data_IF_253183391351
#
_entry.id   IF_253183391351
#
_cell.length_a   1.000
_cell.length_b   1.000
_cell.length_c   1.000
_cell.angle_alpha   90.00
_cell.angle_beta   90.00
_cell.angle_gamma   90.00
#
_symmetry.space_group_name_H-M   'P 1'
#
loop_
_entity.id
_entity.type
_entity.pdbx_description
1 polymer ?
#
# COMPACT_ATOMS: atom_id res chain seq x y z
N UNK A 1 -81.87 -7.92 -13.72
CA UNK A 1 -80.70 -8.75 -14.77
C UNK A 1 -79.71 -9.36 -13.57
N UNK A 2 -80.22 -10.54 -13.08
CA UNK A 2 -79.99 -11.76 -13.39
C UNK A 2 -78.21 -11.81 -13.82
N UNK A 3 -77.50 -12.65 -13.40
CA UNK A 3 -77.66 -13.64 -12.33
C UNK A 3 -75.90 -14.07 -11.72
N UNK A 4 -76.14 -14.38 -10.36
CA UNK A 4 -76.60 -15.49 -9.30
C UNK A 4 -75.33 -16.70 -10.31
N UNK A 5 -74.48 -17.79 -9.59
CA UNK A 5 -74.34 -18.18 -8.16
C UNK A 5 -72.36 -18.98 -7.67
N UNK A 6 -72.63 -18.89 -6.77
CA UNK A 6 -72.15 -20.19 -5.88
C UNK A 6 -70.94 -21.05 -6.28
N UNK A 7 -70.24 -21.82 -6.18
CA UNK A 7 -69.82 -21.84 -4.19
C UNK A 7 -68.85 -23.79 -4.55
N UNK A 8 -68.52 -23.62 -3.01
CA UNK A 8 -67.60 -25.10 -2.08
C UNK A 8 -66.43 -25.29 -3.06
N UNK A 9 -65.61 -25.16 -1.75
CA UNK A 9 -65.43 -26.21 -0.55
C UNK A 9 -65.22 -27.90 -0.85
N UNK A 10 -63.85 -28.09 -0.38
CA UNK A 10 -63.84 -29.47 0.16
C UNK A 10 -62.06 -29.92 0.86
N UNK A 11 -62.53 -30.38 2.26
CA UNK A 11 -61.38 -30.47 2.73
C UNK A 11 -61.27 -31.66 2.09
N UNK A 12 -59.80 -32.27 2.25
CA UNK A 12 -59.06 -33.89 2.94
C UNK A 12 -57.42 -33.73 2.90
N UNK A 13 -56.73 -33.64 4.45
CA UNK A 13 -56.68 -35.21 5.55
C UNK A 13 -56.21 -36.06 4.43
N UNK A 14 -55.06 -36.31 4.58
CA UNK A 14 -54.29 -37.36 5.18
C UNK A 14 -52.86 -37.58 4.65
N UNK A 15 -51.71 -37.24 5.99
CA UNK A 15 -50.44 -37.91 6.62
C UNK A 15 -50.74 -39.14 6.65
N UNK A 16 -50.54 -40.27 5.92
CA UNK A 16 -49.31 -40.88 6.79
C UNK A 16 -47.91 -41.62 6.45
N UNK A 17 -46.91 -41.56 7.37
CA UNK A 17 -46.14 -42.71 7.91
C UNK A 17 -45.20 -42.41 9.07
N UNK A 18 -45.45 -43.23 9.83
CA UNK A 18 -44.95 -43.29 11.81
C UNK A 18 -43.68 -44.37 11.20
N UNK A 19 -42.72 -43.93 12.50
CA UNK A 19 -41.07 -44.68 13.10
C UNK A 19 -40.87 -45.60 12.89
N UNK A 20 -39.81 -45.41 13.40
CA UNK A 20 -39.26 -46.51 14.40
C UNK A 20 -38.30 -45.71 15.35
N UNK A 21 -38.42 -45.75 16.66
CA UNK A 21 -37.64 -45.85 17.96
C UNK A 21 -36.98 -47.19 18.24
N UNK A 22 -35.43 -46.95 18.41
CA UNK A 22 -34.97 -47.46 19.80
C UNK A 22 -33.49 -47.80 20.06
N UNK A 23 -33.02 -47.19 20.76
CA UNK A 23 -32.16 -48.26 21.96
C UNK A 23 -31.40 -46.96 22.57
N UNK A 24 -31.60 -46.66 23.28
CA UNK A 24 -31.07 -46.96 25.05
C UNK A 24 -29.94 -47.50 25.25
N UNK A 25 -28.95 -46.37 25.76
CA UNK A 25 -28.39 -46.86 26.93
C UNK A 25 -27.91 -46.02 28.04
N UNK A 26 -28.81 -45.92 29.21
CA UNK A 26 -28.50 -46.10 30.70
C UNK A 26 -27.48 -47.15 31.16
N UNK A 27 -26.31 -46.43 31.95
CA UNK A 27 -25.65 -46.99 32.94
C UNK A 27 -23.79 -46.89 32.86
N UNK A 28 -23.58 -46.60 34.20
CA UNK A 28 -23.71 -46.04 35.52
C UNK A 28 -22.68 -45.68 36.33
N UNK A 29 -22.15 -44.98 37.28
CA UNK A 29 -21.60 -45.25 38.46
C UNK A 29 -20.24 -45.55 38.20
N UNK A 30 -19.51 -45.00 38.80
CA UNK A 30 -18.24 -45.46 40.19
C UNK A 30 -17.45 -44.32 40.28
N UNK A 31 -17.64 -43.75 41.40
CA UNK A 31 -16.67 -43.18 42.52
C UNK A 31 -15.38 -44.14 42.57
N UNK A 32 -13.84 -43.14 42.67
CA UNK A 32 -13.25 -43.78 43.76
C UNK A 32 -12.13 -42.56 43.45
N UNK A 33 -12.72 -42.27 45.02
CA UNK A 33 -11.50 -41.36 45.85
C UNK A 33 -10.18 -42.11 46.38
N UNK A 34 -9.16 -41.63 46.50
CA UNK A 34 -8.00 -42.30 46.89
C UNK A 34 -7.31 -40.63 47.75
N UNK A 35 -7.41 -40.11 48.43
CA UNK A 35 -6.06 -39.66 49.38
C UNK A 35 -5.24 -40.58 49.89
N UNK A 36 -4.24 -40.10 49.66
CA UNK A 36 -3.15 -39.79 50.62
C UNK A 36 -1.73 -39.66 50.42
N UNK A 37 -0.89 -38.73 51.35
CA UNK A 37 0.45 -38.75 51.72
C UNK A 37 1.21 -37.24 50.89
N UNK A 38 1.37 -36.47 50.98
CA UNK A 38 1.87 -36.04 53.12
C UNK A 38 3.32 -36.49 52.83
N UNK A 39 4.57 -34.99 52.57
CA UNK A 39 5.82 -35.13 53.59
C UNK A 39 5.66 -33.60 53.60
N UNK A 40 5.86 -33.15 54.60
CA UNK A 40 6.40 -31.62 55.47
C UNK A 40 7.79 -32.09 55.27
N UNK A 41 8.58 -31.20 55.22
CA UNK A 41 9.79 -30.43 55.66
C UNK A 41 10.67 -29.39 55.37
N UNK A 42 10.72 -28.62 56.01
CA UNK A 42 11.76 -27.52 56.44
C UNK A 42 12.87 -27.22 55.05
N UNK A 43 12.73 -25.87 54.78
CA UNK A 43 13.20 -24.78 55.88
C UNK A 43 14.86 -24.50 55.35
N UNK A 44 14.91 -23.06 55.00
CA UNK A 44 16.09 -22.19 55.35
C UNK A 44 16.15 -21.08 54.55
N UNK A 45 16.02 -20.43 55.49
CA UNK A 45 16.46 -18.18 54.79
C UNK A 45 17.89 -18.71 54.64
N UNK A 46 18.48 -17.63 53.83
CA UNK A 46 19.41 -16.88 54.07
C UNK A 46 19.38 -15.16 53.36
N UNK A 47 19.08 -14.38 54.20
CA UNK A 47 19.44 -13.18 53.75
C UNK A 47 20.87 -13.25 54.63
N UNK A 48 21.78 -13.33 53.85
CA UNK A 48 23.42 -12.54 54.20
C UNK A 48 24.27 -12.28 53.43
N UNK A 49 24.52 -11.20 53.00
CA UNK A 49 25.61 -10.50 52.24
C UNK A 49 25.63 -9.39 51.86
N UNK A 50 25.63 -8.57 52.63
CA UNK A 50 26.48 -6.84 52.45
C UNK A 50 27.25 -6.67 53.81
N UNK A 51 28.35 -5.85 53.22
CA UNK A 51 29.81 -5.00 54.35
C UNK A 51 30.85 -6.12 54.79
N UNK A 52 31.73 -6.14 53.54
CA UNK A 52 33.07 -5.88 54.02
C UNK A 52 33.83 -5.74 52.42
N UNK A 53 34.46 -4.82 52.43
CA UNK A 53 35.38 -3.87 52.58
C UNK A 53 35.48 -2.03 52.69
N UNK A 54 35.29 -1.12 53.32
CA UNK A 54 36.22 0.26 53.16
C UNK A 54 37.14 0.10 53.51
N UNK A 55 38.22 0.68 52.50
CA UNK A 55 39.30 1.85 53.02
C UNK A 55 40.76 1.51 51.75
N UNK A 56 40.63 2.76 51.42
CA UNK A 56 41.42 3.47 50.73
C UNK A 56 41.42 4.75 50.05
N UNK A 57 41.91 5.57 50.93
CA UNK A 57 41.73 7.12 50.62
C UNK A 57 42.72 7.70 49.35
N UNK A 58 41.96 8.90 48.36
CA UNK A 58 42.68 9.75 48.38
C UNK A 58 43.94 9.75 47.68
N UNK A 59 44.08 10.31 46.56
CA UNK A 59 45.24 11.90 46.20
C UNK A 59 44.65 12.09 44.43
N UNK A 60 44.92 13.56 44.68
CA UNK A 60 45.07 14.20 43.29
C UNK A 60 44.68 14.51 42.45
N UNK A 61 43.80 15.43 42.35
CA UNK A 61 43.45 16.95 41.36
C UNK A 61 44.12 17.05 40.36
N UNK A 62 44.68 16.58 39.11
CA UNK A 62 45.91 17.87 38.28
C UNK A 62 45.06 18.12 37.45
N UNK A 63 44.32 19.31 36.74
CA UNK A 63 43.86 19.54 36.03
C UNK A 63 44.54 19.66 34.81
N UNK A 64 44.27 19.06 33.51
CA UNK A 64 44.40 19.45 32.05
C UNK A 64 44.05 20.27 31.42
N UNK A 65 44.50 20.65 30.61
CA UNK A 65 43.91 22.16 29.67
C UNK A 65 43.02 21.24 28.70
N UNK A 66 41.61 21.63 29.02
CA UNK A 66 40.80 21.08 27.98
C UNK A 66 41.22 21.91 26.41
N UNK A 67 41.39 20.93 25.73
CA UNK A 67 41.65 21.29 24.26
C UNK A 67 40.28 21.05 23.36
N UNK A 68 39.92 22.02 23.00
CA UNK A 68 38.87 22.35 22.64
C UNK A 68 38.52 22.04 20.96
N UNK A 69 38.67 20.81 20.73
CA UNK A 69 38.42 20.40 19.73
C UNK A 69 36.60 19.97 18.96
N UNK A 70 36.26 20.98 18.30
CA UNK A 70 34.81 20.95 17.87
C UNK A 70 34.71 18.75 17.84
N UNK A 71 33.78 17.88 17.57
CA UNK A 71 33.67 16.77 16.84
C UNK A 71 33.40 17.27 15.59
N UNK A 72 34.27 16.14 14.82
CA UNK A 72 34.31 15.91 13.15
C UNK A 72 32.89 15.71 13.21
N UNK A 73 32.69 16.56 11.81
CA UNK A 73 31.38 16.23 11.68
C UNK A 73 31.23 14.87 10.10
N UNK A 74 30.38 14.20 11.21
CA UNK A 74 29.52 12.97 10.53
C UNK A 74 30.17 12.83 8.69
N UNK A 75 30.18 13.72 7.93
CA UNK A 75 29.86 14.01 6.43
C UNK A 75 31.52 13.78 6.22
N UNK A 76 32.65 14.54 6.94
CA UNK A 76 33.61 14.52 7.12
C UNK A 76 33.87 15.63 5.42
N UNK A 77 34.28 15.58 3.99
CA UNK A 77 35.16 16.12 3.25
C UNK A 77 33.94 16.20 2.36
N UNK A 78 32.84 15.29 2.65
CA UNK A 78 31.56 15.25 1.32
C UNK A 78 30.18 16.27 2.19
N UNK A 79 30.45 16.88 3.02
CA UNK A 79 29.61 17.91 4.44
C UNK A 79 29.38 18.91 2.91
N UNK A 80 27.95 18.98 2.52
CA UNK A 80 27.26 20.19 1.72
C UNK A 80 27.29 21.49 2.61
N UNK A 81 27.42 21.56 4.15
CA UNK A 81 27.31 22.85 5.30
C UNK A 81 28.58 23.25 5.44
N UNK A 82 29.94 22.64 4.38
CA UNK A 82 30.98 23.41 5.03
C UNK A 82 30.89 24.67 4.27
N UNK A 83 30.16 25.52 3.78
CA UNK A 83 29.93 26.85 3.93
C UNK A 83 29.20 27.59 4.95
N UNK A 84 28.66 26.92 5.69
CA UNK A 84 27.48 27.51 6.82
C UNK A 84 28.17 27.88 7.98
N UNK A 85 28.09 29.19 8.48
CA UNK A 85 29.19 29.40 9.33
C UNK A 85 28.69 28.73 11.36
N UNK A 86 27.22 28.63 11.41
CA UNK A 86 26.68 28.14 12.21
C UNK A 86 26.54 26.82 12.20
N UNK A 87 27.17 25.99 11.18
CA UNK A 87 27.39 24.40 11.48
C UNK A 87 29.21 24.18 11.33
N UNK A 88 29.82 24.90 11.13
CA UNK A 88 31.29 25.14 11.47
C UNK A 88 31.71 25.64 12.86
N UNK A 89 30.69 26.19 13.39
CA UNK A 89 30.96 26.63 14.77
C UNK A 89 31.08 25.73 15.56
N UNK A 90 30.06 24.21 14.76
CA UNK A 90 29.76 23.33 16.13
C UNK A 90 30.64 21.60 15.69
N UNK A 91 31.17 21.68 13.96
CA UNK A 91 31.73 20.61 14.07
C UNK A 91 33.02 21.28 12.57
N UNK A 92 34.29 20.13 13.09
CA UNK A 92 35.65 20.23 12.15
C UNK A 92 35.23 19.07 11.27
N UNK A 93 35.96 19.72 9.93
CA UNK A 93 36.01 19.42 8.61
C UNK A 93 37.83 18.61 8.82
N UNK A 94 37.81 17.21 7.75
CA UNK A 94 39.03 17.20 7.35
C UNK A 94 39.80 18.71 6.01
N UNK A 95 40.80 19.42 6.33
CA UNK A 95 41.62 20.15 5.50
C UNK A 95 41.73 19.15 4.17
N UNK A 96 40.89 19.87 2.79
CA UNK A 96 40.94 19.28 1.51
C UNK A 96 42.26 19.46 1.30
N UNK A 97 43.12 18.27 1.06
CA UNK A 97 44.67 18.29 0.75
C UNK A 97 44.60 18.50 -0.95
N UNK A 98 45.50 19.72 -1.28
CA UNK A 98 45.40 19.92 -2.60
C UNK A 98 46.33 18.87 -3.60
N UNK A 99 45.46 18.07 -4.27
CA UNK A 99 46.53 17.46 -5.15
C UNK A 99 46.71 18.35 -6.22
N UNK A 100 48.24 17.95 -6.76
CA UNK A 100 49.04 19.13 -7.15
C UNK A 100 48.65 18.30 -9.00
N UNK A 101 48.28 19.35 -9.69
CA UNK A 101 48.24 19.10 -11.22
C UNK A 101 46.89 18.75 -12.05
N UNK A 102 46.34 20.07 -12.27
CA UNK A 102 45.32 20.39 -13.74
C UNK A 102 45.37 21.48 -14.12
N UNK A 103 45.94 22.04 -15.04
CA UNK A 103 46.34 23.73 -15.87
C UNK A 103 45.09 23.84 -16.42
N UNK A 104 44.54 24.94 -16.21
CA UNK A 104 42.91 25.47 -16.93
C UNK A 104 43.21 25.08 -18.77
N UNK A 105 42.43 24.51 -19.40
CA UNK A 105 42.01 25.00 -20.67
C UNK A 105 40.62 25.36 -20.32
N UNK A 106 40.60 26.81 -20.73
CA UNK A 106 39.01 27.29 -20.93
C UNK A 106 38.27 26.89 -22.34
N UNK A 107 37.59 26.03 -22.30
CA UNK A 107 35.96 26.32 -23.53
C UNK A 107 35.57 24.70 -22.86
N UNK A 108 34.44 25.25 -22.26
CA UNK A 108 33.15 24.26 -22.12
C UNK A 108 31.89 25.01 -22.24
N UNK A 109 31.24 24.55 -23.01
CA UNK A 109 29.99 25.22 -23.30
C UNK A 109 29.01 24.85 -22.15
N UNK A 110 28.19 26.41 -21.81
CA UNK A 110 27.25 26.15 -20.68
C UNK A 110 26.32 25.46 -21.28
N UNK A 111 26.39 24.01 -20.55
CA UNK A 111 24.88 23.15 -20.48
C UNK A 111 24.36 23.40 -19.11
N UNK A 112 23.83 23.79 -19.28
CA UNK A 112 22.51 23.77 -17.78
C UNK A 112 22.48 22.25 -17.65
N UNK A 113 22.00 22.04 -16.13
CA UNK A 113 21.53 20.58 -16.11
C UNK A 113 19.75 20.31 -16.02
N UNK A 114 19.43 18.97 -16.63
CA UNK A 114 18.51 19.17 -16.38
C UNK A 114 17.69 18.37 -15.25
N UNK A 115 16.76 19.41 -15.11
CA UNK A 115 15.66 19.63 -13.72
C UNK A 115 15.38 18.64 -13.39
N UNK A 116 15.63 17.76 -12.54
CA UNK A 116 15.22 16.40 -12.06
C UNK A 116 13.30 16.33 -12.19
N UNK A 117 13.02 17.78 -11.78
CA UNK A 117 11.46 17.68 -11.93
C UNK A 117 10.78 18.05 -13.15
N UNK A 118 11.47 18.24 -14.29
CA UNK A 118 10.90 18.38 -15.71
C UNK A 118 10.26 19.71 -15.63
N UNK A 119 9.20 19.73 -16.59
CA UNK A 119 8.44 20.91 -16.70
C UNK A 119 7.39 21.14 -15.51
N UNK A 120 7.25 20.48 -14.24
CA UNK A 120 6.24 20.27 -13.96
C UNK A 120 7.50 21.36 -12.36
N UNK A 121 8.36 21.59 -12.45
CA UNK A 121 9.45 22.07 -11.34
C UNK A 121 8.26 23.31 -10.40
N UNK A 122 8.26 23.41 -9.45
CA UNK A 122 7.83 23.87 -8.99
C UNK A 122 8.89 25.34 -8.20
N UNK A 123 9.86 25.24 -8.99
CA UNK A 123 11.21 26.39 -8.65
C UNK A 123 11.22 27.19 -10.05
N UNK A 124 10.12 26.97 -11.02
CA UNK A 124 10.19 27.78 -12.71
C UNK A 124 10.22 29.32 -12.41
N UNK A 125 9.88 29.78 -11.02
CA UNK A 125 9.81 31.26 -10.62
C UNK A 125 11.19 31.36 -10.12
N UNK A 126 12.16 30.76 -9.35
CA UNK A 126 13.44 31.26 -8.85
C UNK A 126 14.33 31.40 -9.99
N UNK A 127 14.84 32.96 -10.07
CA UNK A 127 15.88 33.07 -11.44
C UNK A 127 17.22 32.45 -10.97
N UNK A 128 17.33 31.86 -9.63
CA UNK A 128 18.62 31.07 -9.57
C UNK A 128 18.89 29.92 -9.82
N UNK A 129 17.89 28.71 -10.06
CA UNK A 129 17.54 27.88 -10.04
C UNK A 129 17.29 27.71 -11.56
N UNK A 130 16.39 28.55 -12.24
CA UNK A 130 16.66 28.72 -13.96
C UNK A 130 17.77 29.04 -14.43
N UNK A 131 19.18 29.82 -13.77
CA UNK A 131 19.50 29.51 -14.20
C UNK A 131 20.58 28.47 -14.05
N UNK A 132 20.51 27.34 -13.15
CA UNK A 132 21.62 26.43 -13.18
C UNK A 132 21.21 25.24 -14.19
N UNK A 133 19.23 24.89 -13.90
CA UNK A 133 19.03 23.47 -14.26
C UNK A 133 17.98 24.17 -15.59
N UNK A 134 18.00 23.26 -16.63
CA UNK A 134 16.55 23.51 -17.68
C UNK A 134 15.79 22.87 -17.49
N UNK A 135 14.48 23.72 -18.28
CA UNK A 135 13.99 22.74 -18.33
C UNK A 135 13.17 22.92 -19.61
N UNK A 136 12.11 21.37 -19.86
CA UNK A 136 11.46 20.93 -21.09
C UNK A 136 10.15 22.52 -21.82
N UNK A 137 10.61 23.32 -22.75
CA UNK A 137 9.15 24.18 -22.45
C UNK A 137 7.81 23.11 -23.30
N UNK A 138 6.76 23.62 -23.17
CA UNK A 138 5.75 23.10 -23.26
C UNK A 138 5.22 22.94 -24.62
N UNK A 139 6.14 24.18 -25.14
CA UNK A 139 5.69 24.14 -26.98
C UNK A 139 6.97 23.55 -27.91
N UNK A 140 7.43 22.91 -27.89
CA UNK A 140 8.32 21.66 -28.68
C UNK A 140 7.87 20.23 -29.22
N UNK A 141 6.44 20.44 -29.41
CA UNK A 141 5.75 19.32 -30.31
C UNK A 141 4.76 19.82 -30.90
N UNK A 142 5.44 20.53 -32.11
CA UNK A 142 4.15 20.81 -33.52
C UNK A 142 5.13 21.25 -34.42
N UNK A 143 5.32 20.69 -35.73
CA UNK A 143 5.93 21.07 -37.16
C UNK A 143 6.94 20.91 -36.98
N UNK A 144 7.54 19.98 -38.32
CA UNK A 144 7.74 20.26 -39.57
C UNK A 144 7.63 19.14 -41.00
N UNK A 145 7.15 19.44 -42.29
CA UNK A 145 6.78 18.70 -42.94
C UNK A 145 8.00 18.03 -44.13
N UNK A 146 7.53 17.10 -44.72
CA UNK A 146 8.57 16.15 -45.75
C UNK A 146 9.54 16.90 -46.80
N UNK A 147 10.07 16.18 -47.65
CA UNK A 147 10.19 15.32 -48.48
C UNK A 147 11.96 14.95 -48.68
N UNK A 148 11.91 13.75 -49.98
CA UNK A 148 12.52 12.69 -49.53
C UNK A 148 14.08 12.28 -50.72
N UNK A 149 14.67 11.14 -50.50
CA UNK A 149 15.32 10.37 -51.14
C UNK A 149 17.27 10.46 -50.45
N UNK A 150 17.78 9.50 -49.89
CA UNK A 150 18.39 8.63 -50.78
C UNK A 150 18.54 7.18 -49.81
N UNK A 151 19.16 6.07 -50.24
CA UNK A 151 19.55 4.85 -49.75
C UNK A 151 20.96 5.09 -49.88
N UNK A 152 21.69 4.54 -48.29
CA UNK A 152 23.09 3.39 -48.38
C UNK A 152 22.97 3.26 -46.80
N UNK A 153 22.97 1.57 -46.98
CA UNK A 153 23.81 1.31 -45.24
C UNK A 153 24.67 1.71 -44.88
N UNK A 154 24.42 1.98 -43.52
CA UNK A 154 25.60 0.55 -42.35
C UNK A 154 24.87 0.60 -41.22
N UNK A 155 25.44 -1.01 -40.83
CA UNK A 155 25.23 -1.22 -39.14
C UNK A 155 25.70 -0.57 -38.36
N UNK A 156 25.21 -0.01 -37.11
CA UNK A 156 25.71 -0.33 -36.05
C UNK A 156 24.48 -0.31 -34.84
N UNK A 157 24.82 -0.87 -33.71
CA UNK A 157 24.46 -1.09 -32.33
C UNK A 157 23.50 0.14 -31.74
N UNK A 158 22.61 0.11 -32.04
CA UNK A 158 21.63 1.16 -30.89
C UNK A 158 21.09 0.37 -29.69
N UNK A 159 21.67 1.02 -28.67
CA UNK A 159 21.08 1.40 -27.12
C UNK A 159 20.97 2.61 -27.10
N UNK A 160 19.09 2.27 -27.66
CA UNK A 160 18.66 3.79 -27.18
C UNK A 160 16.82 3.69 -27.13
N UNK A 161 16.51 3.23 -26.14
CA UNK A 161 14.86 2.60 -26.18
C UNK A 161 14.25 2.54 -25.13
N UNK A 162 14.03 3.63 -24.06
CA UNK A 162 13.58 3.60 -22.41
C UNK A 162 12.69 5.08 -22.64
N UNK A 163 12.77 6.01 -22.96
CA UNK A 163 11.55 7.04 -22.89
C UNK A 163 10.53 7.32 -23.45
N UNK A 164 10.43 6.35 -24.16
CA UNK A 164 9.21 6.36 -25.59
C UNK A 164 8.11 5.48 -24.60
N UNK A 165 8.65 4.25 -24.32
CA UNK A 165 7.86 3.43 -24.01
C UNK A 165 7.28 3.11 -22.07
N UNK A 166 7.71 4.08 -21.71
CA UNK A 166 7.51 4.56 -20.09
C UNK A 166 5.81 5.54 -20.65
N UNK A 167 6.18 6.50 -21.26
CA UNK A 167 4.82 7.23 -21.15
C UNK A 167 3.77 6.72 -21.76
N UNK A 168 3.73 6.01 -22.95
CA UNK A 168 2.74 4.90 -23.30
C UNK A 168 1.95 4.06 -22.35
N UNK A 169 2.51 3.80 -21.40
CA UNK A 169 2.18 2.97 -20.57
C UNK A 169 1.30 3.59 -19.27
N UNK A 170 2.14 4.52 -19.06
CA UNK A 170 1.55 5.76 -17.82
C UNK A 170 -0.30 6.11 -18.52
N UNK A 171 -0.12 6.12 -19.67
CA UNK A 171 -1.25 6.75 -20.39
C UNK A 171 -2.48 5.31 -20.38
N UNK A 172 -2.20 4.50 -20.87
CA UNK A 172 -2.69 2.89 -20.71
C UNK A 172 -3.16 3.17 -18.86
N UNK A 173 -2.68 2.58 -18.29
CA UNK A 173 -2.81 2.56 -16.51
C UNK A 173 -3.68 3.37 -16.12
N UNK A 174 -4.12 5.15 -16.95
CA UNK A 174 -4.75 6.10 -16.28
C UNK A 174 -6.16 5.40 -17.03
N UNK A 175 -6.20 5.35 -18.49
CA UNK A 175 -7.31 4.90 -19.02
C UNK A 175 -7.88 4.13 -18.22
N UNK A 176 -7.11 2.67 -17.69
CA UNK A 176 -7.66 1.73 -17.47
C UNK A 176 -8.38 1.92 -15.79
N UNK A 177 -7.42 2.76 -15.18
CA UNK A 177 -8.06 3.27 -13.86
C UNK A 177 -9.80 4.34 -13.93
N UNK A 178 -9.35 5.09 -15.39
CA UNK A 178 -10.53 6.17 -15.96
C UNK A 178 -11.76 4.88 -15.37
N UNK A 179 -12.13 3.98 -16.66
CA UNK A 179 -12.96 3.07 -16.86
C UNK A 179 -13.05 1.86 -15.64
N UNK A 180 -12.09 1.45 -15.61
CA UNK A 180 -12.29 0.30 -13.90
C UNK A 180 -13.21 1.21 -12.95
N UNK A 181 -12.81 2.54 -12.52
CA UNK A 181 -12.97 3.48 -11.25
C UNK A 181 -14.58 3.67 -11.97
N UNK A 182 -14.93 3.96 -13.14
CA UNK A 182 -16.42 3.96 -13.23
C UNK A 182 -17.47 2.74 -13.52
N UNK A 183 -16.56 1.58 -14.05
CA UNK A 183 -17.63 -0.02 -13.55
C UNK A 183 -17.80 -0.11 -12.31
N UNK A 184 -16.62 0.28 -11.37
CA UNK A 184 -16.54 -0.07 -9.84
C UNK A 184 -17.48 0.83 -9.33
N UNK A 185 -17.99 2.72 -9.69
CA UNK A 185 -18.09 3.12 -9.30
C UNK A 185 -19.97 3.13 -9.56
N UNK A 186 -20.25 2.58 -10.36
CA UNK A 186 -21.27 2.13 -10.94
C UNK A 186 -22.44 1.22 -10.19
N UNK A 187 -21.46 0.35 -9.61
CA UNK A 187 -22.19 -1.17 -8.91
C UNK A 187 -21.90 -0.51 -7.14
N UNK A 188 -21.61 0.11 -6.92
CA UNK A 188 -22.01 0.98 -5.38
C UNK A 188 -23.01 0.74 -5.00
N UNK A 189 -23.49 1.01 -3.94
CA UNK A 189 -25.04 1.26 -3.22
C UNK A 189 -25.27 3.07 -3.76
N UNK A 190 -26.34 3.07 -4.04
CA UNK A 190 -26.74 4.77 -4.19
C UNK A 190 -26.45 5.47 -2.82
N UNK A 191 -26.38 5.08 -1.68
CA UNK A 191 -25.74 5.91 -1.14
C UNK A 191 -24.04 5.81 -0.36
N UNK A 192 -23.59 4.30 -1.10
CA UNK A 192 -22.10 4.79 -1.03
C UNK A 192 -21.38 5.75 -2.05
N UNK A 193 -21.95 5.99 -3.28
CA UNK A 193 -21.74 6.60 -4.43
C UNK A 193 -22.23 8.11 -3.81
N UNK A 194 -23.20 8.47 -2.87
CA UNK A 194 -23.42 9.94 -2.56
C UNK A 194 -22.77 10.08 -1.59
N UNK A 195 -21.88 9.17 -0.61
CA UNK A 195 -20.82 9.42 0.13
C UNK A 195 -19.82 9.55 -0.37
N UNK A 196 -19.27 8.97 -0.80
CA UNK A 196 -18.29 9.52 -2.08
C UNK A 196 -17.86 11.07 -2.11
N UNK A 197 -19.00 10.95 -2.81
CA UNK A 197 -19.21 12.07 -3.91
C UNK A 197 -19.07 13.36 -3.05
N UNK A 198 -19.61 13.75 -1.40
CA UNK A 198 -20.01 14.65 -0.85
C UNK A 198 -19.24 14.41 0.52
N UNK A 199 -17.98 13.48 0.30
CA UNK A 199 -16.74 13.08 1.67
C UNK A 199 -15.96 14.96 1.42
N UNK A 200 -15.56 15.05 2.70
CA UNK A 200 -14.66 16.22 3.03
C UNK A 200 -13.18 15.89 2.42
N UNK A 201 -12.40 17.09 2.20
CA UNK A 201 -11.23 16.48 1.09
C UNK A 201 -10.54 16.24 1.95
N UNK A 202 -10.68 16.38 3.82
CA UNK A 202 -9.30 15.23 4.52
C UNK A 202 -9.74 14.04 4.60
N UNK A 203 -10.83 13.48 4.14
CA UNK A 203 -11.53 12.67 4.90
C UNK A 203 -10.32 11.07 4.23
N UNK A 204 -9.86 11.14 3.44
CA UNK A 204 -8.51 10.27 2.47
C UNK A 204 -7.30 11.59 2.25
N UNK A 205 -6.16 10.45 3.49
CA UNK A 205 -5.01 11.40 3.80
C UNK A 205 -3.99 9.86 2.83
N UNK A 206 -3.13 10.94 1.98
CA UNK A 206 -2.17 10.24 1.17
C UNK A 206 -0.89 10.49 1.88
N UNK A 207 -0.45 9.56 2.43
CA UNK A 207 1.44 9.84 2.92
C UNK A 207 2.23 9.35 1.35
N UNK A 208 3.00 9.97 0.97
CA UNK A 208 4.14 9.89 -0.18
C UNK A 208 4.99 8.39 0.42
N UNK A 209 5.09 7.87 -1.10
CA UNK A 209 6.18 6.79 -0.70
C UNK A 209 7.25 7.35 -1.78
N UNK A 210 7.93 6.44 -2.16
CA UNK A 210 9.02 6.44 -2.95
C UNK A 210 9.03 5.59 -4.62
N UNK A 211 7.73 4.27 -4.49
CA UNK A 211 7.60 4.03 -5.79
C UNK A 211 6.17 4.12 -5.68
N UNK A 212 5.20 3.66 -4.88
CA UNK A 212 3.91 3.52 -5.12
C UNK A 212 3.43 5.05 -5.37
N UNK A 213 2.18 5.03 -6.09
CA UNK A 213 1.32 6.48 -6.25
C UNK A 213 -0.21 6.38 -5.82
N UNK A 214 -0.75 6.02 -5.33
CA UNK A 214 -2.01 6.24 -4.94
C UNK A 214 -2.41 7.37 -5.50
N UNK A 215 -1.90 8.51 -5.22
CA UNK A 215 -2.56 9.26 -5.30
C UNK A 215 -3.07 9.62 -6.76
N UNK A 216 -2.38 9.34 -8.18
CA UNK A 216 -2.77 9.14 -9.16
C UNK A 216 -4.03 8.08 -9.49
N UNK A 217 -3.98 6.83 -8.78
CA UNK A 217 -5.17 6.14 -8.71
C UNK A 217 -6.74 7.10 -8.59
N UNK A 218 -6.50 7.40 -6.59
CA UNK A 218 -7.37 7.95 -6.30
C UNK A 218 -8.07 9.39 -6.99
N UNK A 219 -6.83 10.82 -7.99
CA UNK A 219 -7.76 11.15 -8.76
C UNK A 219 -7.98 10.53 -9.76
N UNK A 220 -8.39 9.19 -10.35
CA UNK A 220 -8.88 8.66 -11.42
C UNK A 220 -9.82 8.40 -11.03
N UNK A 221 -10.09 8.13 -9.62
CA UNK A 221 -11.22 7.37 -9.15
C UNK A 221 -12.49 8.89 -8.43
N UNK A 222 -12.01 9.99 -8.97
CA UNK A 222 -12.32 11.25 -8.49
C UNK A 222 -12.51 11.15 -6.75
N UNK A 223 -11.97 10.48 -6.67
CA UNK A 223 -11.61 10.44 -4.50
C UNK A 223 -10.76 11.68 -3.92
N UNK A 224 -11.16 12.55 -3.29
CA UNK A 224 -10.73 13.74 -2.98
C UNK A 224 -9.57 13.13 -1.91
N UNK A 225 -8.52 13.73 -1.81
CA UNK A 225 -7.40 13.54 -0.81
C UNK A 225 -6.48 14.87 -0.39
N UNK A 226 -6.32 14.51 0.93
CA UNK A 226 -4.82 15.51 1.50
C UNK A 226 -3.44 15.15 1.38
N UNK A 227 -2.87 15.43 0.69
CA UNK A 227 -1.12 14.71 0.72
C UNK A 227 -0.53 15.40 2.04
N UNK A 228 0.25 14.33 2.77
CA UNK A 228 0.74 14.69 4.40
C UNK A 228 2.18 14.06 4.17
N UNK A 229 3.67 14.61 3.90
CA UNK A 229 4.64 14.12 4.12
C UNK A 229 5.10 13.42 5.28
N UNK A 230 5.68 12.31 5.19
CA UNK A 230 6.17 11.28 6.14
C UNK A 230 6.77 12.01 7.43
N UNK A 231 7.52 12.97 7.15
CA UNK A 231 7.75 13.69 8.49
C UNK A 231 7.11 14.87 8.99
N UNK A 232 5.70 14.95 8.71
CA UNK A 232 4.61 16.06 8.98
C UNK A 232 3.96 15.10 10.05
N UNK A 233 3.61 13.91 9.28
CA UNK A 233 2.98 12.69 10.49
C UNK A 233 3.26 12.79 11.95
N UNK A 234 4.61 13.21 12.21
CA UNK A 234 4.90 13.51 13.47
C UNK A 234 4.17 14.28 14.45
N UNK A 235 3.48 15.32 13.71
CA UNK A 235 2.96 16.44 14.80
C UNK A 235 1.12 16.52 13.89
N UNK A 236 1.12 16.08 12.62
CA UNK A 236 -0.44 15.41 12.03
C UNK A 236 -1.18 15.67 13.33
N UNK A 237 -2.08 16.39 12.89
CA UNK A 237 -3.48 16.43 13.86
C UNK A 237 -4.92 15.37 13.37
N UNK A 238 -3.87 14.33 13.37
CA UNK A 238 -4.97 12.84 12.56
C UNK A 238 -6.69 13.21 13.48
N UNK A 239 -7.64 12.98 12.66
CA UNK A 239 -8.83 12.83 13.12
C UNK A 239 -9.35 11.22 13.23
N UNK A 240 -10.19 10.39 13.64
CA UNK A 240 -10.26 9.21 13.36
C UNK A 240 -11.07 8.85 12.33
N UNK A 241 -12.05 9.83 12.34
CA UNK A 241 -12.89 9.18 10.54
C UNK A 241 -11.96 8.94 9.46
N UNK A 242 -10.75 9.77 9.65
CA UNK A 242 -9.93 9.49 8.13
C UNK A 242 -9.53 8.15 8.05
N UNK A 243 -9.23 7.92 6.53
CA UNK A 243 -8.27 6.63 6.05
C UNK A 243 -7.05 7.39 5.50
N UNK A 244 -5.66 6.64 6.16
CA UNK A 244 -4.81 7.17 5.94
C UNK A 244 -4.32 6.33 4.75
N UNK A 245 -3.44 6.18 3.80
CA UNK A 245 -2.51 5.95 3.02
C UNK A 245 -1.68 5.90 2.83
N UNK A 246 -0.73 5.09 2.94
CA UNK A 246 0.65 5.12 3.65
C UNK A 246 1.49 4.20 2.26
N UNK A 247 2.32 5.06 1.44
CA UNK A 247 2.96 4.32 0.60
C UNK A 247 4.08 3.91 0.53
N UNK A 248 4.46 2.53 -0.01
CA UNK A 248 5.66 1.93 0.30
C UNK A 248 7.10 3.25 0.09
N UNK A 249 7.79 3.12 1.29
CA UNK A 249 8.83 3.73 1.43
C UNK A 249 10.14 3.39 1.81
N UNK A 250 11.08 3.82 0.79
CA UNK A 250 12.79 3.41 1.27
C UNK A 250 12.98 3.48 2.53
N UNK A 251 12.67 4.46 3.44
CA UNK A 251 12.52 4.96 4.81
C UNK A 251 11.13 5.70 5.41
N UNK A 252 11.07 5.42 6.66
CA UNK A 252 10.03 6.45 6.96
C UNK A 252 10.26 6.10 8.58
N UNK A 253 10.07 7.74 8.94
CA UNK A 253 10.41 7.66 10.62
C UNK A 253 9.28 6.94 11.83
N UNK A 254 10.51 6.67 12.55
CA UNK A 254 9.87 5.56 13.41
C UNK A 254 9.01 6.03 14.48
N UNK A 255 9.42 7.06 14.75
CA UNK A 255 8.47 8.00 15.40
C UNK A 255 6.73 8.43 15.11
N UNK A 256 6.95 8.17 13.56
CA UNK A 256 5.43 8.83 12.57
C UNK A 256 4.58 6.73 12.69
N UNK A 257 5.30 6.15 12.68
CA UNK A 257 5.07 4.85 12.76
C UNK A 257 4.11 4.84 14.05
N UNK A 258 5.00 4.63 15.46
CA UNK A 258 4.73 4.78 16.58
C UNK A 258 3.30 5.69 16.71
N UNK A 259 3.50 7.04 16.26
CA UNK A 259 2.04 8.00 16.20
C UNK A 259 0.52 7.04 15.91
N UNK A 260 1.34 6.79 14.22
CA UNK A 260 -0.08 6.27 13.94
C UNK A 260 -0.64 5.19 14.60
N UNK A 261 -0.31 4.40 15.04
CA UNK A 261 -0.32 3.58 16.17
C UNK A 261 -1.39 3.45 17.07
N UNK A 262 -0.69 4.92 17.86
CA UNK A 262 -1.28 5.61 19.07
C UNK A 262 -3.25 6.12 18.29
N UNK A 263 -3.01 6.35 17.18
CA UNK A 263 -4.23 6.90 16.11
C UNK A 263 -4.95 5.69 15.33
N UNK A 264 -4.56 4.84 15.83
CA UNK A 264 -4.95 3.56 15.18
C UNK A 264 -5.81 2.83 16.32
N UNK A 265 -5.44 3.12 17.45
CA UNK A 265 -5.69 2.05 18.53
C UNK A 265 -7.02 3.18 19.27
N UNK A 266 -7.03 4.63 18.38
CA UNK A 266 -8.23 5.34 18.92
C UNK A 266 -9.27 5.69 18.05
N UNK A 267 -9.20 4.99 16.78
CA UNK A 267 -10.08 4.79 15.55
C UNK A 267 -9.60 4.98 14.69
N UNK A 268 -8.52 5.67 14.12
CA UNK A 268 -7.65 5.70 12.82
C UNK A 268 -7.52 4.64 11.52
N UNK A 269 -7.98 4.62 10.45
CA UNK A 269 -7.67 3.51 9.51
C UNK A 269 -6.75 3.63 8.86
N UNK A 270 -5.32 2.84 8.79
CA UNK A 270 -4.42 3.07 7.80
C UNK A 270 -4.23 1.85 6.38
N UNK A 271 -4.18 2.49 5.68
CA UNK A 271 -3.73 1.19 4.44
C UNK A 271 -2.39 1.62 4.05
N UNK A 272 -1.58 0.60 3.61
CA UNK A 272 0.26 0.40 3.71
C UNK A 272 0.17 -0.47 2.36
N UNK A 273 1.17 -0.18 1.59
CA UNK A 273 1.59 -1.42 0.64
C UNK A 273 3.04 -1.34 0.87
N UNK A 274 3.58 -2.81 0.30
CA UNK A 274 4.60 -3.13 -0.02
C UNK A 274 5.87 -3.20 1.40
N UNK A 275 6.96 -2.36 0.77
CA UNK A 275 7.97 -1.45 1.73
C UNK A 275 7.43 -1.34 3.41
N UNK A 276 6.08 -0.54 3.60
CA UNK A 276 5.69 -0.19 4.58
C UNK A 276 5.25 -1.49 5.58
N UNK A 277 5.48 -2.66 5.22
CA UNK A 277 5.24 -3.88 6.34
C UNK A 277 6.56 -4.10 7.29
N UNK A 278 7.97 -3.57 6.60
CA UNK A 278 9.20 -3.31 7.37
C UNK A 278 9.18 -1.95 8.08
N UNK A 279 8.75 -0.57 7.08
CA UNK A 279 9.14 0.30 7.61
C UNK A 279 8.16 1.07 8.53
N UNK A 280 6.67 0.38 8.54
CA UNK A 280 5.66 0.85 9.44
C UNK A 280 5.17 0.15 10.53
N UNK A 281 4.87 -1.23 9.77
CA UNK A 281 4.03 -2.37 10.77
C UNK A 281 5.01 -2.87 11.65
N UNK A 282 6.43 -3.69 11.02
CA UNK A 282 7.15 -4.23 12.33
C UNK A 282 7.78 -2.89 13.06
N UNK A 283 7.60 -1.93 12.94
CA UNK A 283 8.08 -1.02 13.86
C UNK A 283 7.04 -0.88 14.49
N UNK A 284 5.53 -0.43 14.47
CA UNK A 284 4.48 -0.07 15.18
C UNK A 284 3.30 -1.84 15.51
N UNK A 285 3.43 -2.19 14.35
CA UNK A 285 2.75 -3.30 15.20
C UNK A 285 3.53 -4.93 14.73
N UNK A 286 4.38 -5.29 15.09
CA UNK A 286 4.87 -6.41 15.39
C UNK A 286 4.65 -7.38 15.63
N UNK A 287 3.38 -6.95 16.49
CA UNK A 287 2.92 -8.27 17.21
C UNK A 287 2.06 -9.06 16.12
N UNK A 288 1.83 -8.81 15.04
CA UNK A 288 0.59 -8.65 14.35
C UNK A 288 1.09 -9.13 12.67
N UNK A 289 2.26 -8.72 12.20
CA UNK A 289 2.63 -9.17 10.94
C UNK A 289 4.10 -8.66 11.05
N UNK A 290 5.37 -9.15 10.18
CA UNK A 290 5.88 -9.09 9.77
C UNK A 290 6.93 -9.44 8.20
N UNK A 291 7.54 -9.04 8.15
CA UNK A 291 8.34 -9.19 6.42
C UNK A 291 8.95 -10.37 6.77
N UNK A 292 8.49 -11.62 6.30
CA UNK A 292 9.47 -12.90 6.39
C UNK A 292 10.79 -13.33 5.60
N UNK A 293 10.75 -12.16 5.22
CA UNK A 293 12.94 -12.58 4.92
C UNK A 293 13.22 -12.27 3.67
N UNK A 294 11.63 -12.40 2.74
CA UNK A 294 12.61 -13.02 1.61
C UNK A 294 12.29 -12.14 0.53
N UNK A 295 11.91 -11.84 -0.63
CA UNK A 295 11.68 -10.78 -1.63
C UNK A 295 11.36 -11.38 -2.95
N UNK A 296 10.05 -10.87 -3.59
CA UNK A 296 9.44 -11.31 -4.91
C UNK A 296 10.24 -11.23 -6.05
N UNK A 297 9.88 -11.98 -7.14
CA UNK A 297 10.40 -11.21 -8.50
C UNK A 297 9.61 -10.34 -9.41
N UNK A 298 9.86 -9.39 -10.49
CA UNK A 298 9.02 -9.32 -11.13
C UNK A 298 8.05 -10.22 -11.90
N UNK A 299 6.84 -10.51 -11.55
CA UNK A 299 5.34 -11.42 -11.64
C UNK A 299 4.36 -11.10 -11.52
N UNK A 300 3.55 -11.71 -12.14
CA UNK A 300 2.08 -11.83 -11.63
C UNK A 300 1.38 -13.40 -11.24
N UNK A 301 0.64 -13.28 -10.43
CA UNK A 301 0.16 -14.25 -9.44
C UNK A 301 -1.14 -14.32 -9.53
N UNK A 302 -1.70 -15.49 -9.77
CA UNK A 302 -3.23 -15.84 -9.41
C UNK A 302 -3.57 -15.29 -8.08
N UNK A 303 -4.88 -15.19 -7.73
CA UNK A 303 -5.29 -14.91 -6.32
C UNK A 303 -6.61 -15.04 -6.28
N UNK A 304 -7.28 -15.58 -4.74
CA UNK A 304 -7.96 -16.00 -4.33
C UNK A 304 -8.67 -14.72 -3.33
N UNK A 305 -10.41 -14.57 -2.98
CA UNK A 305 -10.35 -13.76 -2.25
C UNK A 305 -10.98 -15.16 -1.15
N UNK A 306 -10.51 -14.68 0.18
CA UNK A 306 -10.84 -15.97 0.87
C UNK A 306 -12.24 -15.94 1.68
N UNK A 307 -12.83 -14.70 2.17
CA UNK A 307 -14.24 -14.03 2.20
C UNK A 307 -14.88 -13.45 1.30
N UNK A 308 -15.46 -13.81 0.39
CA UNK A 308 -16.03 -12.73 -0.83
C UNK A 308 -16.83 -11.78 -0.65
N UNK A 309 -17.79 -12.18 0.70
CA UNK A 309 -18.77 -11.51 1.84
C UNK A 309 -18.01 -10.04 2.85
N UNK A 310 -16.63 -10.24 2.82
CA UNK A 310 -15.90 -9.70 3.73
C UNK A 310 -16.30 -8.15 2.97
N UNK A 311 -17.06 -6.90 3.80
CA UNK A 311 -16.86 -5.45 3.38
C UNK A 311 -15.97 -4.65 2.67
N UNK A 312 -14.68 -5.50 2.51
CA UNK A 312 -13.46 -4.57 2.01
C UNK A 312 -13.18 -5.11 0.38
N UNK A 313 -13.58 -6.53 0.56
CA UNK A 313 -13.55 -7.10 -0.66
C UNK A 313 -14.72 -8.05 -1.77
N UNK A 314 -16.12 -7.44 -0.95
CA UNK A 314 -17.26 -7.14 -1.52
C UNK A 314 -17.41 -6.81 -2.73
N UNK A 315 -17.14 -7.93 -3.66
CA UNK A 315 -17.71 -7.52 -5.53
C UNK A 315 -16.05 -7.37 -6.34
N UNK A 316 -15.32 -7.41 -5.30
CA UNK A 316 -13.93 -7.59 -5.67
C UNK A 316 -13.49 -8.24 -6.86
N UNK A 317 -13.99 -9.53 -6.85
CA UNK A 317 -13.65 -10.13 -8.32
C UNK A 317 -15.14 -10.50 -8.99
N UNK A 318 -15.39 -9.25 -10.17
CA UNK A 318 -16.52 -9.84 -10.70
C UNK A 318 -16.96 -11.66 -11.36
N UNK A 319 -18.36 -11.55 -11.26
CA UNK A 319 -18.41 -13.00 -11.39
C UNK A 319 -18.27 -12.59 -12.74
N UNK A 320 -17.59 -12.62 -13.23
CA UNK A 320 -17.03 -13.56 -14.66
C UNK A 320 -16.67 -14.91 -14.52
N UNK A 321 -17.34 -16.13 -14.83
CA UNK A 321 -17.49 -17.20 -14.95
C UNK A 321 -15.82 -17.20 -15.29
N UNK A 322 -15.03 -17.68 -14.64
CA UNK A 322 -13.85 -18.24 -14.79
C UNK A 322 -12.62 -16.64 -14.94
N UNK A 323 -12.63 -15.68 -13.80
CA UNK A 323 -12.04 -14.49 -14.13
C UNK A 323 -10.71 -14.65 -13.98
N UNK A 324 -10.26 -15.63 -12.99
CA UNK A 324 -8.96 -15.95 -12.78
C UNK A 324 -8.09 -14.78 -12.56
N UNK A 325 -8.35 -14.31 -11.40
CA UNK A 325 -7.81 -12.79 -11.13
C UNK A 325 -6.80 -12.51 -10.49
N UNK A 326 -5.71 -12.29 -10.94
CA UNK A 326 -3.99 -11.59 -11.14
C UNK A 326 -3.35 -10.62 -10.47
N UNK A 327 -2.57 -10.23 -9.86
CA UNK A 327 -1.99 -9.65 -8.94
C UNK A 327 -0.53 -9.62 -9.08
N UNK A 328 -0.27 -7.97 -9.14
CA UNK A 328 1.24 -8.33 -9.98
C UNK A 328 2.24 -8.12 -8.86
N UNK A 329 3.32 -8.72 -8.54
CA UNK A 329 4.32 -8.51 -7.98
C UNK A 329 5.55 -7.79 -8.33
N UNK A 330 6.20 -6.75 -7.78
CA UNK A 330 7.48 -5.97 -8.47
C UNK A 330 8.62 -7.08 -8.01
N UNK A 331 9.46 -6.12 -8.61
CA UNK A 331 11.20 -7.32 -7.99
C UNK A 331 11.18 -6.50 -6.32
N UNK A 332 11.45 -7.36 -5.61
CA UNK A 332 11.56 -6.58 -4.16
C UNK A 332 10.46 -6.31 -3.29
N UNK A 333 9.18 -6.76 -3.28
CA UNK A 333 8.43 -6.57 -2.98
C UNK A 333 8.09 -7.55 -1.74
N UNK A 334 7.74 -7.61 -0.52
CA UNK A 334 8.14 -8.01 0.70
C UNK A 334 6.85 -8.98 1.34
N UNK A 335 7.07 -9.94 0.98
CA UNK A 335 6.01 -11.18 1.38
C UNK A 335 5.92 -11.37 3.04
N UNK A 336 4.23 -11.43 3.34
CA UNK A 336 3.87 -11.32 4.27
C UNK A 336 4.12 -12.53 5.27
N UNK A 337 4.70 -12.22 6.89
CA UNK A 337 4.58 -13.29 7.88
C UNK A 337 3.94 -12.66 8.67
N UNK A 338 2.11 -13.91 9.13
CA UNK A 338 1.16 -13.90 10.03
C UNK A 338 2.19 -14.08 11.56
N UNK A 339 1.91 -13.13 12.38
CA UNK A 339 2.88 -13.24 13.76
C UNK A 339 1.55 -14.04 14.33
N UNK A 340 0.64 -12.84 14.24
CA UNK A 340 -0.72 -13.04 15.08
C UNK A 340 -1.90 -13.56 14.57
N UNK A 341 -2.19 -14.82 14.44
CA UNK A 341 -3.17 -15.99 13.52
C UNK A 341 -4.91 -15.49 14.10
N UNK A 342 -4.61 -15.31 14.85
CA UNK A 342 -6.02 -15.20 15.46
C UNK A 342 -6.90 -13.77 15.22
N UNK A 343 -5.94 -12.62 14.88
CA UNK A 343 -6.14 -11.22 15.01
C UNK A 343 -5.83 -11.30 13.55
N UNK A 344 -4.95 -11.44 12.95
CA UNK A 344 -4.95 -10.90 11.41
C UNK A 344 -5.94 -12.16 10.58
N UNK A 345 -6.63 -11.35 9.63
CA UNK A 345 -7.18 -11.59 8.53
C UNK A 345 -6.59 -11.59 7.29
N UNK A 346 -6.56 -12.73 6.39
CA UNK A 346 -5.90 -12.93 5.12
C UNK A 346 -7.58 -12.39 4.08
N UNK A 347 -7.61 -11.44 3.39
CA UNK A 347 -8.57 -10.90 2.93
C UNK A 347 -8.04 -11.62 1.10
N UNK A 348 -7.26 -11.30 0.99
CA UNK A 348 -6.66 -12.18 -0.59
C UNK A 348 -5.81 -13.31 -0.38
N UNK A 349 -5.36 -14.31 -0.93
CA UNK A 349 -4.53 -15.24 -0.87
C UNK A 349 -3.47 -15.25 -1.76
N UNK A 350 -2.33 -16.12 -2.23
CA UNK A 350 -1.68 -16.84 -3.41
C UNK A 350 -1.17 -17.94 -3.46
N UNK A 351 -1.47 -18.88 -4.35
CA UNK A 351 -0.80 -20.57 -3.86
C UNK A 351 0.33 -20.17 -4.14
N UNK A 352 -0.12 -19.48 -5.62
CA UNK A 352 1.83 -18.87 -6.09
C UNK A 352 2.73 -18.61 -5.42
N UNK A 353 2.44 -17.48 -4.63
CA UNK A 353 2.98 -17.12 -3.98
C UNK A 353 3.79 -17.94 -2.99
N UNK A 354 2.72 -18.72 -1.90
CA UNK A 354 2.87 -19.49 -1.21
C UNK A 354 4.01 -20.57 -2.00
N UNK A 355 3.44 -21.44 -2.76
CA UNK A 355 5.12 -21.73 -3.47
C UNK A 355 6.69 -21.72 -3.46
N UNK A 356 6.31 -20.61 -3.87
CA UNK A 356 7.52 -19.38 -3.83
C UNK A 356 8.35 -18.87 -3.25
N UNK A 357 7.31 -18.39 -2.11
CA UNK A 357 7.99 -17.39 -1.09
C UNK A 357 7.39 -18.10 0.30
N UNK A 358 6.73 -18.91 0.29
CA UNK A 358 6.43 -19.50 1.64
C UNK A 358 5.61 -18.41 2.38
N UNK A 359 4.36 -17.84 1.51
CA UNK A 359 3.66 -16.56 2.25
C UNK A 359 2.68 -16.97 1.16
N UNK A 360 1.56 -16.99 1.38
CA UNK A 360 0.22 -16.83 0.67
C UNK A 360 -0.72 -15.20 1.08
N UNK A 361 -0.07 -14.69 1.49
CA UNK A 361 -1.07 -13.68 2.04
C UNK A 361 -0.71 -12.59 0.83
N UNK A 362 -1.58 -11.72 0.14
CA UNK A 362 -1.43 -10.61 -0.51
C UNK A 362 -2.09 -9.42 0.37
N UNK A 363 -3.07 -9.61 0.48
CA UNK A 363 -4.04 -8.85 1.43
C UNK A 363 -4.45 -8.80 2.96
N UNK A 364 -3.58 -8.41 3.67
CA UNK A 364 -4.22 -8.57 5.04
C UNK A 364 -5.01 -7.51 5.78
N UNK A 365 -6.12 -7.79 7.04
CA UNK A 365 -6.62 -6.64 7.92
C UNK A 365 -6.42 -7.37 9.19
N UNK A 366 -6.10 -6.29 10.24
CA UNK A 366 -6.29 -6.42 12.00
C UNK A 366 -6.85 -5.54 12.36
N UNK A 367 -7.62 -5.84 13.56
CA UNK A 367 -8.16 -4.52 14.37
C UNK A 367 -6.71 -3.84 14.87
N UNK A 368 -6.99 -2.82 15.72
CA UNK A 368 -6.02 -2.23 16.93
C UNK A 368 -6.63 -1.40 17.46
N UNK A 369 -7.37 -1.40 18.91
CA UNK A 369 -8.03 -0.69 19.53
C UNK A 369 -9.34 -0.60 18.74
N UNK A 370 -9.81 0.37 18.50
CA UNK A 370 -10.50 1.02 18.05
C UNK A 370 -10.59 1.31 16.48
N UNK A 371 -9.60 1.14 15.52
CA UNK A 371 -9.18 1.47 14.75
C UNK A 371 -8.92 0.20 13.95
N UNK A 372 -8.60 0.07 12.15
CA UNK A 372 -8.47 -1.16 11.50
C UNK A 372 -7.12 -0.52 10.72
N UNK A 373 -6.07 -1.55 10.51
CA UNK A 373 -4.69 -1.95 9.68
C UNK A 373 -5.31 -2.87 8.40
N UNK A 374 -4.68 -2.44 7.22
CA UNK A 374 -4.54 -3.25 5.83
C UNK A 374 -3.29 -2.97 5.43
N UNK A 375 -3.22 -4.08 4.85
CA UNK A 375 -1.76 -4.23 4.35
C UNK A 375 -1.90 -4.92 3.26
N UNK A 376 -0.99 -4.69 1.88
CA UNK A 376 -0.91 -5.12 0.54
C UNK A 376 0.64 -5.29 0.11
N UNK A 377 1.36 -6.36 -0.14
CA UNK A 377 2.25 -6.99 -0.56
C UNK A 377 3.00 -6.03 -2.09
N UNK A 378 1.91 -5.49 -2.07
CA UNK A 378 2.50 -4.75 -3.67
C UNK A 378 2.14 -2.91 -3.68
N UNK A 379 2.03 -2.22 -5.25
CA UNK A 379 1.58 -1.19 -4.81
C UNK A 379 0.29 -0.93 -5.55
N UNK A 380 -0.47 0.16 -5.55
CA UNK A 380 -1.81 0.67 -5.59
C UNK A 380 -1.59 1.07 -7.74
N UNK A 381 -0.22 1.78 -7.54
CA UNK A 381 -0.73 2.48 -8.96
C UNK A 381 -0.07 1.81 -10.22
N UNK A 382 1.15 1.12 -9.51
CA UNK A 382 1.82 -0.01 -10.63
C UNK A 382 1.32 -1.53 -10.31
N UNK A 383 0.28 -1.49 -11.27
CA UNK A 383 -0.56 -2.89 -11.22
C UNK A 383 -0.44 -3.25 -12.31
N UNK A 384 0.20 -4.53 -13.10
CA UNK A 384 0.62 -5.14 -14.27
C UNK A 384 -0.21 -6.34 -14.52
N UNK A 385 -0.90 -6.11 -16.04
CA UNK A 385 -1.53 -7.44 -16.01
C UNK A 385 -1.08 -8.23 -16.95
N UNK A 386 -0.24 -9.57 -16.78
CA UNK A 386 0.07 -10.44 -17.78
C UNK A 386 -0.71 -11.16 -18.31
N UNK A 387 -1.07 -11.78 -19.13
CA UNK A 387 -2.17 -11.83 -20.66
C UNK A 387 -1.35 -13.99 -20.81
N UNK A 388 -1.87 -14.47 -19.45
CA UNK A 388 -1.02 -15.69 -19.99
C UNK A 388 -2.19 -16.87 -20.51
N UNK A 389 -3.04 -16.54 -20.97
CA UNK A 389 -4.71 -16.71 -21.38
C UNK A 389 -4.70 -15.93 -22.31
N UNK A 390 -6.06 -17.24 -23.53
CA UNK A 390 -6.46 -16.69 -24.67
C UNK A 390 -7.39 -15.20 -24.53
N UNK A 391 -7.97 -15.10 -22.89
CA UNK A 391 -8.78 -14.59 -22.26
C UNK A 391 -8.61 -12.91 -22.03
N UNK A 392 -7.14 -12.91 -21.01
CA UNK A 392 -6.51 -11.92 -21.54
C UNK A 392 -6.27 -11.09 -22.10
N UNK A 393 -5.88 -11.64 -23.27
CA UNK A 393 -5.13 -10.84 -24.24
C UNK A 393 -6.72 -10.30 -25.38
N UNK A 394 -8.32 -10.54 -24.71
CA UNK A 394 -9.20 -10.17 -25.49
C UNK A 394 -9.11 -8.54 -25.13
N UNK A 395 -9.78 -7.89 -26.22
CA UNK A 395 -10.04 -6.48 -26.13
C UNK A 395 -11.02 -6.31 -24.75
N UNK A 396 -10.69 -4.99 -23.93
CA UNK A 396 -11.68 -4.40 -23.22
C UNK A 396 -13.01 -4.30 -23.32
N UNK A 397 -13.43 -4.47 -24.16
CA UNK A 397 -15.09 -4.35 -24.67
C UNK A 397 -15.77 -5.80 -24.57
N UNK A 398 -14.89 -6.98 -24.43
CA UNK A 398 -15.26 -8.24 -24.16
C UNK A 398 -15.46 -8.43 -22.58
N UNK A 399 -14.94 -7.72 -21.69
CA UNK A 399 -14.65 -7.40 -20.23
C UNK A 399 -16.35 -7.02 -20.05
N UNK A 400 -16.42 -5.70 -20.54
CA UNK A 400 -17.54 -5.00 -20.73
C UNK A 400 -18.57 -6.08 -21.03
N UNK A 401 -18.85 -6.78 -21.87
CA UNK A 401 -20.16 -8.06 -22.41
C UNK A 401 -20.04 -9.02 -21.33
N UNK A 402 -19.03 -9.46 -20.78
CA UNK A 402 -19.06 -10.55 -19.69
C UNK A 402 -19.07 -10.10 -18.32
N UNK A 403 -19.43 -8.72 -17.98
CA UNK A 403 -19.85 -8.29 -16.84
C UNK A 403 -20.95 -7.38 -17.20
N UNK A 404 -22.19 -7.71 -18.10
CA UNK A 404 -23.07 -7.30 -18.50
C UNK A 404 -23.09 -5.61 -18.45
N UNK A 405 -22.14 -4.97 -18.96
CA UNK A 405 -21.76 -3.77 -18.29
C UNK A 405 -22.57 -2.69 -19.10
N UNK A 406 -22.77 -1.16 -18.14
CA UNK A 406 -24.34 -0.79 -18.70
C UNK A 406 -23.90 0.02 -20.35
N UNK A 407 -24.42 0.91 -20.87
CA UNK A 407 -24.42 1.32 -22.14
C UNK A 407 -23.23 2.23 -22.17
N UNK A 408 -23.85 3.06 -20.38
CA UNK A 408 -22.10 4.40 -20.43
C UNK A 408 -21.41 3.43 -20.62
N UNK A 409 -20.69 2.12 -19.42
CA UNK A 409 -19.48 2.17 -19.83
C UNK A 409 -19.37 1.54 -21.12
N UNK A 410 -20.31 0.73 -21.81
CA UNK A 410 -19.84 0.26 -22.95
C UNK A 410 -19.58 1.10 -23.93
N UNK A 411 -20.36 2.60 -23.74
CA UNK A 411 -19.45 4.09 -24.62
C UNK A 411 -18.18 4.24 -24.12
N UNK A 412 -18.10 4.13 -23.14
CA UNK A 412 -16.84 4.76 -22.68
C UNK A 412 -15.51 3.83 -22.91
N UNK A 413 -15.71 2.62 -22.77
CA UNK A 413 -14.60 1.39 -22.97
C UNK A 413 -14.49 1.58 -24.85
N UNK A 414 -15.37 2.16 -25.21
CA UNK A 414 -15.56 2.43 -26.82
C UNK A 414 -14.64 3.88 -27.31
N UNK A 415 -14.73 4.59 -26.69
CA UNK A 415 -13.90 5.91 -26.92
C UNK A 415 -12.48 5.70 -26.25
N UNK A 416 -11.87 5.15 -25.22
CA UNK A 416 -10.73 5.22 -24.34
C UNK A 416 -10.38 4.00 -23.97
N UNK A 417 -11.04 2.94 -24.18
CA UNK A 417 -10.45 1.73 -24.30
C UNK A 417 -9.86 0.18 -25.53
N UNK A 418 -9.81 1.52 -26.80
CA UNK A 418 -9.31 0.93 -27.89
C UNK A 418 -8.14 0.06 -27.42
N UNK A 419 -7.00 0.91 -26.76
CA UNK A 419 -5.86 -0.03 -26.40
C UNK A 419 -5.58 -0.98 -25.58
N UNK A 420 -6.78 -1.05 -24.77
CA UNK A 420 -6.88 -1.82 -23.33
C UNK A 420 -7.04 -2.90 -23.62
N UNK A 421 -6.41 -4.22 -23.39
CA UNK A 421 -6.97 -5.72 -23.05
C UNK A 421 -7.76 -5.62 -22.07
N UNK A 422 -8.41 -7.08 -21.95
CA UNK A 422 -9.11 -7.50 -20.44
C UNK A 422 -8.91 -7.51 -19.64
N UNK A 423 -7.64 -7.59 -19.54
CA UNK A 423 -6.54 -8.22 -18.19
C UNK A 423 -6.45 -6.94 -17.15
N UNK A 424 -6.07 -5.48 -18.18
CA UNK A 424 -6.04 -4.42 -17.49
C UNK A 424 -7.31 -3.89 -17.39
N UNK A 425 -8.42 -3.81 -17.95
CA UNK A 425 -9.69 -3.23 -17.26
C UNK A 425 -10.55 -3.92 -15.91
N UNK A 426 -9.80 -5.28 -16.03
CA UNK A 426 -10.32 -6.48 -14.76
C UNK A 426 -9.18 -6.33 -13.73
N UNK A 427 -8.37 -5.66 -13.79
CA UNK A 427 -7.27 -5.72 -12.87
C UNK A 427 -7.62 -3.93 -12.38
N UNK A 428 -7.71 -2.98 -13.24
CA UNK A 428 -7.91 -1.82 -12.63
C UNK A 428 -9.36 -1.49 -12.12
N UNK A 429 -10.38 -1.79 -12.74
CA UNK A 429 -12.10 -2.52 -11.85
C UNK A 429 -11.39 -2.88 -10.28
N UNK A 430 -11.28 -4.12 -10.29
CA UNK A 430 -10.97 -4.83 -8.86
C UNK A 430 -9.71 -3.92 -8.22
N UNK A 431 -9.07 -3.12 -8.68
CA UNK A 431 -8.32 -2.38 -7.99
C UNK A 431 -8.94 -1.09 -7.61
N UNK A 432 -10.11 -0.73 -8.50
CA UNK A 432 -10.54 0.34 -7.85
C UNK A 432 -11.94 0.37 -6.97
N UNK A 433 -12.48 -1.21 -7.67
CA UNK A 433 -13.80 -1.77 -6.57
C UNK A 433 -13.20 -1.80 -4.79
N UNK A 434 -11.89 -1.93 -4.46
CA UNK A 434 -10.94 -2.38 -3.30
C UNK A 434 -11.06 -1.19 -2.73
N UNK A 435 -10.67 0.23 -3.53
CA UNK A 435 -10.33 1.24 -2.99
C UNK A 435 -11.44 2.04 -2.60
N UNK A 436 -12.77 2.04 -3.53
CA UNK A 436 -14.22 2.30 -3.07
C UNK A 436 -14.50 1.62 -1.77
N UNK A 437 -14.58 0.59 -1.70
CA UNK A 437 -14.90 -0.26 -0.64
C UNK A 437 -14.04 0.18 1.10
N UNK A 438 -12.53 0.65 0.66
CA UNK A 438 -12.44 0.68 2.35
C UNK A 438 -12.54 2.01 2.46
N UNK A 439 -12.75 3.13 1.69
CA UNK A 439 -13.01 4.12 1.91
C UNK A 439 -15.01 4.51 2.50
N UNK A 440 -15.53 3.88 1.43
CA UNK A 440 -17.44 4.26 1.92
C UNK A 440 -17.51 3.37 3.29
N UNK A 441 -17.09 2.18 3.33
CA UNK A 441 -17.19 1.53 4.47
C UNK A 441 -16.48 2.14 5.99
N UNK A 442 -15.04 3.33 5.33
CA UNK A 442 -14.77 3.96 6.90
C UNK A 442 -15.34 5.00 6.76
N UNK A 443 -16.06 5.83 5.83
CA UNK A 443 -17.25 6.73 6.15
C UNK A 443 -18.44 6.90 6.50
N UNK A 444 -19.15 5.63 6.65
CA UNK A 444 -20.15 5.12 7.00
C UNK A 444 -20.78 4.58 8.34
N UNK A 445 -19.19 4.02 8.72
CA UNK A 445 -19.07 3.51 10.05
C UNK A 445 -19.08 4.86 11.15
N UNK A 446 -18.34 5.76 10.63
CA UNK A 446 -18.36 7.22 11.08
C UNK A 446 -19.84 8.33 11.25
N UNK A 447 -20.31 8.36 10.50
CA UNK A 447 -22.08 8.41 10.33
C UNK A 447 -22.36 7.83 11.13
N UNK A 448 -22.59 6.75 11.35
CA UNK A 448 -23.35 5.94 12.17
C UNK A 448 -23.19 6.03 13.76
N UNK A 449 -21.53 6.79 14.03
CA UNK A 449 -21.42 6.87 15.57
C UNK A 449 -21.32 8.08 16.00
N UNK A 450 -22.11 8.99 14.70
CA UNK A 450 -22.51 10.55 15.30
C UNK A 450 -23.80 10.93 15.14
N UNK A 451 -25.01 9.64 15.31
CA UNK A 451 -26.25 9.80 14.53
C UNK A 451 -26.79 9.01 16.00
#
# INVERSE_FOLDING_TARGET
MQTTTDGQSSDTNSDPFRSSRSHTNQGDDTQREHSIGGATTSGRSNQQDQTKIKSMREDAVTASPALNTKPECRYGTKCRQQSDQTHCERFQHPAKTASPGATATADASNMKEECRYGSNCRYLSDPTHCDRFQHPTKTSLLGSTAHPSDQLSNKNLDTSSSSHSHTIHDDDMQKAYSIGGAIALERLSQQDQTTIKTMRDDAVIVVPGTYDHIDRVLAKLNIKFTVVEQHELINYPFRTYQTVYINCASKFPKEAAYRLREFVEKGLHIITTDWALRNVLQVAFSDFVKHNGQSTRDEVVGIEVVDPNHSFVSGFVLAAKHAQPQWWLETASHPIEIVNKEQVKVLIRSQALYDKYQSDAVIVTFDCGRGNVTHMISHFYLQRSETPNARHKMPAQQYAQDIKASDNITKLISKDGQNLNYAQIQSSSTSAQFIYNLVSNRLNSTKQSTS
#
